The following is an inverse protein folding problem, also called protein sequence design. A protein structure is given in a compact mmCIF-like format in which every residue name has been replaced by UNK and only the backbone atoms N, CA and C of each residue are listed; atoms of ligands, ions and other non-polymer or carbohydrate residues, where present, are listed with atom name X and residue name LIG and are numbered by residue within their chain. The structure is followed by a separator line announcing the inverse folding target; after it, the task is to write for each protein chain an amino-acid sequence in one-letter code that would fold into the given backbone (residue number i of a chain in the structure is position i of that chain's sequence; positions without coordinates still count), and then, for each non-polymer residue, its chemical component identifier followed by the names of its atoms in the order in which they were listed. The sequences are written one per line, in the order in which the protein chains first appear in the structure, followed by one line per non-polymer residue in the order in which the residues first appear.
data_IF_592241172696
#
_entry.id   IF_592241172696
#
_cell.length_a   1.000
_cell.length_b   1.000
_cell.length_c   1.000
_cell.angle_alpha   90.00
_cell.angle_beta   90.00
_cell.angle_gamma   90.00
#
_symmetry.space_group_name_H-M   'P 1'
#
loop_
_entity.id
_entity.type
_entity.pdbx_description
1 polymer ?
#
# COMPACT_ATOMS: atom_id res chain seq x y z
N UNK A 1 28.00 -23.25 -2.26
CA UNK A 1 27.50 -22.14 -2.37
C UNK A 1 27.93 -20.92 -1.81
N UNK A 2 27.63 -19.77 -1.96
CA UNK A 2 29.31 -18.42 -2.16
C UNK A 2 28.10 -17.90 -0.50
N UNK A 3 28.81 -17.08 -0.21
CA UNK A 3 27.80 -16.08 1.04
C UNK A 3 27.41 -14.87 0.30
N UNK A 4 27.99 -14.53 -0.59
CA UNK A 4 27.47 -13.12 -1.56
C UNK A 4 26.54 -13.86 -2.53
N UNK A 5 25.90 -14.83 -2.58
CA UNK A 5 24.73 -15.46 -3.39
C UNK A 5 24.02 -15.51 -2.29
N UNK A 6 24.23 -15.66 -1.40
CA UNK A 6 23.25 -15.85 0.04
C UNK A 6 22.67 -14.40 0.40
N UNK A 7 23.47 -12.88 0.29
CA UNK A 7 23.33 -11.89 0.40
C UNK A 7 22.72 -11.15 -0.56
N UNK A 8 22.93 -11.68 -1.82
CA UNK A 8 22.11 -11.06 -3.06
C UNK A 8 20.51 -11.83 -2.78
N UNK A 9 20.53 -12.91 -2.45
CA UNK A 9 19.36 -13.73 -2.43
C UNK A 9 18.48 -12.92 -1.18
N UNK A 10 19.16 -12.72 0.10
CA UNK A 10 18.23 -12.03 0.87
C UNK A 10 17.58 -10.19 0.50
N UNK A 11 18.41 -10.01 -0.11
CA UNK A 11 18.27 -8.06 -0.85
C UNK A 11 17.15 -8.31 -1.58
N UNK A 12 16.96 -9.78 -2.47
CA UNK A 12 16.00 -9.73 -3.23
C UNK A 12 14.61 -9.98 -2.57
N UNK A 13 14.90 -11.05 -1.52
CA UNK A 13 13.74 -11.44 -0.47
C UNK A 13 13.09 -10.39 0.05
N UNK A 14 13.76 -9.31 0.17
CA UNK A 14 13.24 -8.26 1.28
C UNK A 14 12.88 -7.39 0.13
N UNK A 15 13.27 -6.93 -0.99
CA UNK A 15 12.34 -6.26 -2.12
C UNK A 15 10.98 -7.41 -2.37
N UNK A 16 10.99 -8.58 -2.37
CA UNK A 16 9.99 -9.36 -2.80
C UNK A 16 9.23 -9.31 -1.78
N UNK A 17 9.51 -9.76 -0.63
CA UNK A 17 8.51 -9.34 0.72
C UNK A 17 7.77 -8.12 0.61
N UNK A 18 8.59 -6.87 0.51
CA UNK A 18 7.98 -5.74 0.37
C UNK A 18 6.72 -5.76 -0.77
N UNK A 19 6.98 -6.31 -2.09
CA UNK A 19 5.85 -6.37 -3.39
C UNK A 19 4.78 -7.46 -2.76
N UNK A 20 4.98 -8.54 -1.76
CA UNK A 20 3.96 -9.31 -1.45
C UNK A 20 3.60 -9.11 -0.97
N UNK A 21 3.75 -7.84 0.24
CA UNK A 21 3.05 -7.59 1.42
C UNK A 21 1.97 -6.97 1.16
N UNK A 22 0.90 -7.35 1.46
CA UNK A 22 -0.25 -6.49 0.72
C UNK A 22 -1.47 -5.40 1.98
N UNK A 23 -0.72 -4.26 2.33
CA UNK A 23 -0.74 -3.55 2.92
C UNK A 23 -2.99 -3.47 3.30
N UNK A 24 -3.19 -3.51 2.12
CA UNK A 24 -4.47 -3.48 2.01
C UNK A 24 -5.49 -4.69 2.84
N UNK A 25 -4.48 -6.05 2.69
CA UNK A 25 -4.96 -7.10 4.06
C UNK A 25 -4.54 -6.54 5.19
N UNK A 26 -3.53 -5.87 5.47
CA UNK A 26 -3.15 -5.69 6.21
C UNK A 26 -4.24 -5.32 7.07
N UNK A 27 -4.40 -3.92 6.36
CA UNK A 27 -4.81 -2.82 6.48
C UNK A 27 -6.63 -3.14 7.07
N UNK A 28 -6.89 -4.25 6.08
CA UNK A 28 -8.37 -4.69 6.48
C UNK A 28 -8.66 -5.47 7.66
N UNK A 29 -7.50 -6.46 8.25
CA UNK A 29 -7.41 -6.92 9.28
C UNK A 29 -7.32 -6.06 10.40
N UNK A 30 -6.54 -5.18 10.32
CA UNK A 30 -6.45 -4.67 11.19
C UNK A 30 -7.70 -3.38 12.01
N UNK A 31 -8.66 -3.37 10.73
CA UNK A 31 -10.02 -2.44 11.05
C UNK A 31 -11.01 -3.50 11.15
N UNK A 32 -10.98 -4.66 10.90
CA UNK A 32 -12.09 -5.58 11.74
C UNK A 32 -11.83 -6.27 13.05
N UNK A 33 -10.37 -5.96 13.11
CA UNK A 33 -9.72 -6.18 14.36
C UNK A 33 -10.52 -5.51 15.40
N UNK A 34 -10.39 -4.24 15.27
CA UNK A 34 -10.51 -3.34 16.30
C UNK A 34 -12.05 -2.59 16.33
N UNK A 35 -12.75 -2.64 15.07
CA UNK A 35 -13.95 -1.71 15.36
C UNK A 35 -14.88 -1.89 14.31
N UNK A 36 -14.34 -2.95 13.56
CA UNK A 36 -14.92 -3.33 12.19
C UNK A 36 -15.88 -2.53 11.65
N UNK A 37 -14.94 -0.96 11.15
CA UNK A 37 -15.48 -0.25 10.31
C UNK A 37 -15.59 -0.68 8.85
N UNK A 38 -15.85 0.31 7.94
CA UNK A 38 -16.42 0.46 7.33
C UNK A 38 -14.98 0.86 6.17
N UNK A 39 -14.23 0.11 5.68
CA UNK A 39 -13.50 0.26 4.67
C UNK A 39 -13.28 0.81 3.02
N UNK A 40 -12.90 1.47 2.73
CA UNK A 40 -13.48 1.91 0.74
C UNK A 40 -11.91 2.57 0.93
N UNK A 41 -11.28 2.35 -0.46
CA UNK A 41 -10.50 2.97 -1.34
C UNK A 41 -10.92 3.47 -2.56
N UNK A 42 -10.58 5.19 -2.39
CA UNK A 42 -10.70 5.81 -3.59
C UNK A 42 -10.30 6.36 -4.48
N UNK A 43 -9.72 6.53 -5.79
CA UNK A 43 -9.03 7.05 -6.49
C UNK A 43 -9.31 8.63 -6.73
N UNK A 44 -8.71 8.84 -6.13
CA UNK A 44 -8.96 10.97 -5.81
C UNK A 44 -8.19 11.41 -6.91
N UNK A 45 -6.91 11.10 -7.16
CA UNK A 45 -6.49 11.99 -8.45
C UNK A 45 -5.47 11.17 -9.67
N UNK A 46 -4.80 11.83 -10.70
CA UNK A 46 -4.26 11.15 -12.05
C UNK A 46 -3.17 12.54 -11.92
N UNK A 47 -1.59 12.19 -12.07
CA UNK A 47 -1.31 13.63 -12.37
C UNK A 47 -0.21 12.80 -13.52
N UNK A 48 0.56 13.82 -14.29
CA UNK A 48 1.57 13.60 -15.41
C UNK A 48 1.16 13.46 -16.71
N UNK A 49 1.71 13.02 -17.77
CA UNK A 49 1.43 12.40 -18.86
C UNK A 49 1.34 10.69 -18.96
N UNK A 50 0.67 10.68 -20.36
CA UNK A 50 -0.30 9.29 -20.18
C UNK A 50 1.20 7.98 -20.05
N UNK A 51 2.05 8.24 -20.19
CA UNK A 51 3.46 7.47 -20.33
C UNK A 51 3.76 7.59 -19.03
N UNK A 52 3.87 8.27 -18.39
CA UNK A 52 4.20 8.64 -16.72
C UNK A 52 3.04 8.97 -15.75
N UNK A 53 2.55 8.48 -15.77
CA UNK A 53 1.13 8.78 -14.92
C UNK A 53 1.04 8.28 -13.69
N UNK A 54 0.65 9.19 -12.73
CA UNK A 54 0.59 8.94 -11.33
C UNK A 54 -0.67 9.12 -10.63
N UNK A 55 -1.18 7.99 -10.09
CA UNK A 55 -2.17 7.93 -9.72
C UNK A 55 -1.80 8.17 -7.94
N UNK A 56 -3.65 8.61 -7.37
CA UNK A 56 -3.85 9.02 -5.91
C UNK A 56 -4.66 8.37 -5.82
N UNK A 57 -4.83 7.36 -5.02
CA UNK A 57 -5.63 6.96 -3.64
C UNK A 57 -5.54 7.52 -2.29
N UNK A 58 -6.95 7.20 -2.16
CA UNK A 58 -7.22 7.65 -0.49
C UNK A 58 -8.18 6.45 -0.09
N UNK A 59 -7.75 6.26 1.13
CA UNK A 59 -8.32 5.31 2.28
C UNK A 59 -9.23 6.14 3.50
N UNK A 60 -10.17 5.72 3.08
CA UNK A 60 -11.39 5.80 4.36
C UNK A 60 -11.82 4.91 5.36
N UNK A 61 -12.25 5.19 6.37
CA UNK A 61 -12.37 4.49 7.22
C UNK A 61 -13.66 5.50 7.87
N UNK A 62 -14.91 4.67 7.46
CA UNK A 62 -16.50 5.19 7.98
C UNK A 62 -16.78 6.64 7.30
N UNK A 63 -16.24 6.91 5.75
CA UNK A 63 -15.97 8.10 5.33
C UNK A 63 -14.92 9.19 5.60
N UNK A 64 -13.60 8.95 6.39
CA UNK A 64 -13.23 9.38 7.14
C UNK A 64 -11.81 9.41 6.54
N UNK A 65 -10.58 10.06 5.99
CA UNK A 65 -9.62 9.65 5.35
C UNK A 65 -8.81 9.28 6.45
N UNK A 66 -8.30 8.15 5.88
CA UNK A 66 -6.97 7.97 6.94
C UNK A 66 -5.83 8.01 6.23
N UNK A 67 -5.65 8.11 4.95
CA UNK A 67 -4.05 7.97 4.55
C UNK A 67 -4.64 7.85 3.46
N UNK A 68 -3.40 8.63 2.58
CA UNK A 68 -3.63 8.78 1.25
C UNK A 68 -1.99 8.32 0.42
N UNK A 69 -1.94 7.47 -0.53
CA UNK A 69 -0.81 6.93 -1.62
C UNK A 69 -0.68 7.53 -3.23
N UNK A 70 0.38 7.97 -3.33
CA UNK A 70 0.33 7.78 -5.43
C UNK A 70 1.41 6.67 -5.17
N UNK A 71 1.22 6.15 -6.81
CA UNK A 71 1.71 4.70 -7.33
C UNK A 71 1.69 5.20 -8.91
N UNK A 72 2.22 4.00 -9.79
CA UNK A 72 2.33 4.07 -11.38
C UNK A 72 1.17 3.55 -11.67
N UNK A 73 0.60 2.84 -10.83
CA UNK A 73 -0.98 2.08 -11.28
C UNK A 73 -1.74 2.35 -9.72
N UNK A 74 -2.96 1.94 -10.03
CA UNK A 74 -3.84 2.31 -9.11
C UNK A 74 -3.35 0.66 -8.33
N UNK A 75 -3.53 0.03 -8.50
CA UNK A 75 -2.95 -0.67 -7.74
C UNK A 75 -1.78 -0.51 -6.74
N UNK A 76 -0.67 0.01 -7.19
CA UNK A 76 0.34 0.49 -6.19
C UNK A 76 -0.19 1.88 -5.15
N UNK A 77 -1.57 2.70 -6.25
CA UNK A 77 -1.65 3.92 -5.34
C UNK A 77 -1.90 3.36 -4.43
N UNK A 78 -3.46 2.37 -4.20
CA UNK A 78 -4.15 1.63 -3.33
C UNK A 78 -3.08 1.49 -2.22
N UNK A 79 -2.23 0.63 -2.80
CA UNK A 79 -1.46 -0.04 -1.51
C UNK A 79 -0.56 1.21 -0.89
N UNK A 80 -0.08 1.96 -1.89
CA UNK A 80 1.05 2.50 -0.76
C UNK A 80 -0.04 3.74 0.29
N UNK A 81 -1.10 3.83 -0.44
CA UNK A 81 -2.74 4.41 0.57
C UNK A 81 -3.01 3.55 1.60
N UNK A 82 -2.77 2.05 1.90
CA UNK A 82 -3.14 1.53 2.66
C UNK A 82 -2.05 1.31 3.67
N UNK A 83 -0.54 1.70 3.51
CA UNK A 83 0.78 1.99 4.16
C UNK A 83 0.27 2.82 4.93
N UNK A 84 0.22 4.10 4.51
CA UNK A 84 -0.53 5.70 5.17
C UNK A 84 -1.56 4.87 6.13
N UNK A 85 -2.27 4.60 5.90
CA UNK A 85 -3.28 4.49 6.83
C UNK A 85 -3.08 3.34 8.24
N UNK A 86 -2.04 2.62 7.66
CA UNK A 86 -1.30 1.57 8.66
C UNK A 86 -0.80 2.02 9.86
N UNK A 87 0.14 3.15 9.27
CA UNK A 87 0.97 3.71 9.68
C UNK A 87 0.13 5.02 10.57
N UNK A 88 -0.59 5.38 10.53
CA UNK A 88 -1.72 6.44 11.02
C UNK A 88 -2.04 5.31 12.13
N UNK A 89 -2.66 4.27 12.38
CA UNK A 89 -3.29 3.74 12.84
C UNK A 89 -2.79 3.04 14.30
N UNK A 90 -1.30 2.80 14.14
CA UNK A 90 -0.43 1.90 14.55
C UNK A 90 0.38 2.83 15.76
#
# INVERSE_FOLDING_TARGET
MSVASTLLDKEQEEAVEERRRDYKTELQELVQRRSNQTLHYEMIGATGPDHAKLFTCAVLLNGQMAGTGTGKSKKEAEQAAARAALQALQ
#
